data_IF_754336692666
#
_entry.id   IF_754336692666
#
_cell.length_a   1.000
_cell.length_b   1.000
_cell.length_c   1.000
_cell.angle_alpha   90.00
_cell.angle_beta   90.00
_cell.angle_gamma   90.00
#
_symmetry.space_group_name_H-M   'P 1'
#
loop_
_entity.id
_entity.type
_entity.pdbx_description
1 polymer ?
#
# COMPACT_ATOMS: atom_id res chain seq x y z
N UNK A 1 0.24 -13.98 -5.01
CA UNK A 1 1.46 -12.97 -4.50
C UNK A 1 1.49 -12.37 -3.74
N UNK A 2 2.07 -12.50 -2.24
CA UNK A 2 2.27 -11.45 -1.01
C UNK A 2 2.59 -10.15 -1.73
N UNK A 3 1.90 -9.04 -1.35
CA UNK A 3 2.42 -7.97 -1.29
C UNK A 3 3.22 -7.60 -0.54
N UNK A 4 4.19 -7.05 -1.22
CA UNK A 4 5.51 -6.33 -0.64
C UNK A 4 5.76 -4.97 -0.53
N UNK A 5 6.74 -4.76 0.50
CA UNK A 5 6.78 -2.98 0.81
C UNK A 5 7.30 -2.81 -0.37
N UNK A 6 7.01 -1.46 -1.01
CA UNK A 6 7.67 -0.83 -2.18
C UNK A 6 6.80 -1.38 -3.50
N UNK A 7 5.80 -1.99 -3.61
CA UNK A 7 5.19 -2.03 -4.49
C UNK A 7 3.70 -1.02 -4.61
N UNK A 8 3.92 -0.91 -5.81
CA UNK A 8 2.41 0.42 -6.17
C UNK A 8 1.18 -0.91 -5.90
N UNK A 9 0.41 -0.14 -5.52
CA UNK A 9 -1.06 -1.33 -5.62
C UNK A 9 -2.52 -0.21 -5.52
N UNK A 10 -3.43 -0.51 -6.89
CA UNK A 10 -4.39 0.12 -6.55
C UNK A 10 -5.77 -0.25 -5.12
N UNK A 11 -5.95 0.84 -4.81
CA UNK A 11 -7.35 0.56 -3.81
C UNK A 11 -8.66 -0.06 -4.09
N UNK A 12 -8.97 -1.13 -3.96
CA UNK A 12 -10.27 -1.80 -4.74
C UNK A 12 -11.50 -1.54 -3.64
N UNK A 13 -10.83 -1.16 -1.92
CA UNK A 13 -12.03 -1.14 -1.25
C UNK A 13 -12.81 0.94 -1.59
N UNK A 14 -14.51 0.31 -1.57
CA UNK A 14 -14.86 1.29 -1.98
C UNK A 14 -15.75 2.48 -0.95
N UNK A 15 -15.09 2.05 0.38
CA UNK A 15 -15.64 2.79 1.34
C UNK A 15 -14.22 4.04 1.07
N UNK A 16 -13.37 3.85 0.60
CA UNK A 16 -11.91 4.05 1.03
C UNK A 16 -12.19 5.78 0.33
N UNK A 17 -11.44 6.67 1.14
CA UNK A 17 -11.25 8.12 0.02
C UNK A 17 -10.38 7.87 -0.98
N UNK A 18 -9.51 7.02 -1.61
CA UNK A 18 -8.57 6.54 -1.74
C UNK A 18 -9.19 5.42 -3.56
N UNK A 19 -10.08 5.09 -3.26
CA UNK A 19 -10.74 4.10 -4.17
C UNK A 19 -10.58 4.03 -5.44
N UNK A 20 -9.81 3.04 -6.45
CA UNK A 20 -9.35 2.99 -7.67
C UNK A 20 -8.09 4.00 -7.61
N UNK A 21 -7.54 4.78 -6.77
CA UNK A 21 -6.12 5.29 -6.97
C UNK A 21 -5.38 4.60 -6.75
N UNK A 22 -3.93 5.08 -6.58
CA UNK A 22 -2.90 4.01 -6.56
C UNK A 22 -1.49 4.97 -5.76
N UNK A 23 -1.37 3.76 -4.79
CA UNK A 23 -0.19 4.22 -3.18
C UNK A 23 0.95 3.14 -3.45
N UNK A 24 1.89 3.49 -2.85
CA UNK A 24 2.78 2.74 -2.62
C UNK A 24 2.56 1.98 -1.21
N UNK A 25 2.92 0.95 -1.23
CA UNK A 25 3.06 -0.32 0.00
C UNK A 25 4.09 0.55 0.84
N UNK A 26 4.05 1.63 1.79
CA UNK A 26 4.96 1.75 2.94
C UNK A 26 5.56 0.85 3.71
N UNK A 27 4.42 -0.50 4.81
CA UNK A 27 5.31 -1.55 5.38
C UNK A 27 4.11 -2.79 4.89
N UNK A 28 4.17 -3.97 5.75
CA UNK A 28 3.25 -4.92 5.58
C UNK A 28 3.67 -5.94 6.95
N UNK A 29 2.65 -5.99 7.75
CA UNK A 29 2.33 -6.21 9.33
C UNK A 29 2.44 -7.72 8.91
N UNK A 30 3.08 -8.49 9.83
CA UNK A 30 3.19 -9.75 9.66
C UNK A 30 2.77 -10.55 10.97
N UNK A 31 2.31 -10.10 11.87
CA UNK A 31 1.79 -10.28 13.37
C UNK A 31 0.20 -10.77 13.27
N UNK A 32 -0.03 -10.89 12.44
CA UNK A 32 -1.67 -11.42 12.07
C UNK A 32 -2.57 -10.58 12.17
N UNK A 33 -2.44 -9.35 11.68
CA UNK A 33 -3.94 -8.28 12.01
C UNK A 33 -4.54 -8.28 10.82
N UNK A 34 -5.75 -7.93 11.07
CA UNK A 34 -7.06 -7.77 9.78
C UNK A 34 -6.62 -6.63 8.76
N UNK A 35 -5.96 -5.59 8.84
CA UNK A 35 -5.54 -5.06 8.01
C UNK A 35 -3.84 -4.86 7.60
N UNK A 36 -2.87 -5.34 7.05
CA UNK A 36 -1.79 -5.84 7.46
C UNK A 36 -0.78 -5.04 6.91
N UNK A 37 -1.51 -4.52 5.50
CA UNK A 37 -0.70 -3.77 4.33
C UNK A 37 -1.22 -2.22 4.60
N UNK A 38 -0.24 -1.43 4.91
CA UNK A 38 -0.32 -0.07 4.80
C UNK A 38 0.22 0.36 4.02
N UNK A 39 -0.33 1.78 3.30
CA UNK A 39 -0.35 1.86 1.62
C UNK A 39 -0.04 3.56 2.10
N UNK A 40 0.75 4.37 1.63
CA UNK A 40 1.05 5.54 1.52
C UNK A 40 0.49 6.10 -0.03
N UNK A 41 0.00 7.60 0.44
CA UNK A 41 -0.54 8.03 -0.88
C UNK A 41 -0.01 9.72 -1.17
N UNK A 42 -0.07 9.95 -2.45
CA UNK A 42 0.50 11.35 -2.50
C UNK A 42 -0.57 12.42 -2.24
N UNK A 43 -1.97 12.29 -2.53
CA UNK A 43 -2.90 12.75 -1.78
C UNK A 43 -3.29 12.63 -0.22
N UNK A 44 -3.85 14.14 0.25
CA UNK A 44 -4.06 13.96 1.22
C UNK A 44 -5.30 13.93 1.62
N UNK A 45 -5.97 13.24 2.70
CA UNK A 45 -7.36 13.44 3.10
C UNK A 45 -7.81 15.08 3.66
N UNK A 46 -9.23 14.67 4.43
CA UNK A 46 -9.91 15.56 4.91
C UNK A 46 -9.58 16.08 6.30
N UNK A 47 -8.50 15.03 6.75
CA UNK A 47 -7.70 15.01 8.16
C UNK A 47 -6.54 14.86 8.32
N UNK A 48 -5.99 15.40 6.65
CA UNK A 48 -4.37 15.63 6.56
C UNK A 48 -3.43 14.45 6.77
N UNK A 49 -4.34 13.09 6.52
CA UNK A 49 -3.63 12.07 6.18
C UNK A 49 -3.43 11.34 5.64
N UNK A 50 -2.25 11.12 4.68
CA UNK A 50 -2.01 10.18 3.55
C UNK A 50 -2.05 8.71 3.73
N UNK A 51 -1.88 8.20 4.40
CA UNK A 51 -1.64 6.70 4.85
C UNK A 51 -2.97 6.00 5.52
N UNK A 52 -3.45 4.66 4.88
CA UNK A 52 -4.34 3.88 5.14
C UNK A 52 -4.24 2.71 5.33
N UNK A 53 -4.76 1.77 6.28
CA UNK A 53 -4.43 0.33 6.02
C UNK A 53 -5.11 -0.66 5.78
N UNK A 54 -5.17 -1.58 5.02
CA UNK A 54 -6.23 -2.60 4.01
C UNK A 54 -5.29 -4.36 4.24
N UNK A 55 -6.39 -4.73 3.45
CA UNK A 55 -6.20 -6.54 3.24
C UNK A 55 -5.52 -6.71 2.28
N UNK A 56 -5.04 -7.62 1.70
CA UNK A 56 -4.40 -7.95 0.82
C UNK A 56 -5.34 -8.09 -0.51
N UNK A 57 -6.91 -8.36 -0.03
CA UNK A 57 -7.91 -9.11 -1.07
C UNK A 57 -8.55 -7.41 -1.30
N UNK A 58 -8.09 -6.43 -0.79
CA UNK A 58 -8.62 -5.06 -1.09
C UNK A 58 -7.56 -4.47 -1.67
N UNK A 59 -6.42 -4.75 -2.07
CA UNK A 59 -5.52 -4.43 -3.18
C UNK A 59 -5.20 -5.11 -4.10
N UNK A 60 -5.24 -4.25 -5.70
CA UNK A 60 -4.52 -4.83 -6.66
C UNK A 60 -3.06 -4.26 -6.96
N UNK A 61 -2.13 -5.30 -7.15
CA UNK A 61 -0.85 -4.69 -7.25
C UNK A 61 -0.87 -4.53 -8.76
N UNK A 62 0.19 -3.28 -9.01
CA UNK A 62 -0.14 -2.68 -10.39
C UNK A 62 1.32 -2.51 -10.70
N UNK A 63 2.53 -2.24 -9.76
CA UNK A 63 3.62 -2.42 -9.95
C UNK A 63 4.06 -2.97 -8.17
N UNK A 64 5.40 -4.54 -9.07
CA UNK A 64 6.03 -4.73 -8.01
C UNK A 64 7.07 -4.37 -7.42
N UNK A 65 7.49 -4.39 -6.00
CA UNK A 65 8.78 -3.76 -5.89
C UNK A 65 10.24 -3.59 -6.65
N UNK A 66 10.91 -2.76 -7.17
CA UNK A 66 11.76 -2.60 -7.66
C UNK A 66 12.60 -3.06 -7.30
N UNK A 67 13.90 -3.95 -7.35
CA UNK A 67 15.06 -4.63 -7.04
C UNK A 67 15.53 -3.64 -6.07
N UNK A 68 15.66 -3.18 -4.59
CA UNK A 68 16.93 -2.70 -4.29
C UNK A 68 17.80 -2.57 -5.08
N UNK A 69 18.17 -1.56 -5.46
CA UNK A 69 19.64 -0.98 -5.98
C UNK A 69 20.65 -1.94 -4.98
N UNK A 70 21.44 -2.78 -5.35
CA UNK A 70 22.01 -3.49 -4.53
C UNK A 70 22.89 -2.67 -3.56
N UNK A 71 22.89 -2.01 -2.50
CA UNK A 71 23.49 -1.08 -1.91
C UNK A 71 24.62 -0.94 -1.78
N UNK A 72 24.81 0.34 -3.28
CA UNK A 72 26.36 0.38 -3.57
C UNK A 72 27.41 1.16 -2.62
N UNK A 73 28.16 0.22 -1.85
CA UNK A 73 28.92 0.23 -0.86
C UNK A 73 29.23 2.15 -0.41
#
# INVERSE_FOLDING_TARGET
MAIQRGAKVRVLRKESYWYRDVGTVAAVDTSGILYPVIVRFDKINYYNINTNNFREDELEVVEEPKPKAKASS
#
